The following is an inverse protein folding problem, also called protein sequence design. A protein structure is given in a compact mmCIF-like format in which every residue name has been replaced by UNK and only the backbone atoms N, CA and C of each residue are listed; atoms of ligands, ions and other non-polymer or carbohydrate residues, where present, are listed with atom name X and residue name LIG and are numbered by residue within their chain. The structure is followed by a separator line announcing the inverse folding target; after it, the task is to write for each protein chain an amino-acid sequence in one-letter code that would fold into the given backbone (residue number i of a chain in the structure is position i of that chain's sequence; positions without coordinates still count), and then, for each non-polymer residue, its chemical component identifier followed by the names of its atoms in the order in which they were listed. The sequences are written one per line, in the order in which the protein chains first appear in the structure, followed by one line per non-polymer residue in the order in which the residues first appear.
data_IF_103475155969
#
_entry.id   IF_103475155969
#
_cell.length_a   1.000
_cell.length_b   1.000
_cell.length_c   1.000
_cell.angle_alpha   90.00
_cell.angle_beta   90.00
_cell.angle_gamma   90.00
#
_symmetry.space_group_name_H-M   'P 1'
#
loop_
_entity.id
_entity.type
_entity.pdbx_description
1 polymer ?
#
# COMPACT_ATOMS: atom_id res chain seq x y z
N UNK A 1 -55.08 -47.01 -12.31
CA UNK A 1 -54.21 -46.75 -11.30
C UNK A 1 -52.76 -47.06 -10.25
N UNK A 2 -52.79 -48.36 -10.38
CA UNK A 2 -51.92 -48.81 -9.57
C UNK A 2 -50.19 -49.21 -11.09
N UNK A 3 -51.09 -48.99 -12.55
CA UNK A 3 -50.01 -49.30 -13.10
C UNK A 3 -49.17 -48.11 -13.92
N UNK A 4 -50.14 -46.54 -13.27
CA UNK A 4 -49.42 -45.43 -13.89
C UNK A 4 -48.26 -45.23 -12.59
N UNK A 5 -48.10 -45.57 -11.49
CA UNK A 5 -47.84 -45.37 -10.41
C UNK A 5 -46.01 -45.64 -10.87
N UNK A 6 -45.61 -46.69 -11.04
CA UNK A 6 -44.45 -47.05 -11.20
C UNK A 6 -43.55 -46.41 -12.57
N UNK A 7 -44.82 -45.99 -13.32
CA UNK A 7 -44.25 -45.38 -14.35
C UNK A 7 -43.69 -43.81 -13.88
N UNK A 8 -44.15 -43.42 -13.36
CA UNK A 8 -44.14 -42.18 -12.91
C UNK A 8 -42.94 -41.88 -12.13
N UNK A 9 -42.60 -42.94 -11.15
CA UNK A 9 -41.83 -42.98 -10.38
C UNK A 9 -40.33 -43.85 -11.40
N UNK A 10 -40.43 -44.50 -12.02
CA UNK A 10 -39.71 -44.55 -13.25
C UNK A 10 -38.63 -43.14 -13.82
N UNK A 11 -39.70 -42.68 -14.36
CA UNK A 11 -39.50 -41.21 -15.29
C UNK A 11 -38.99 -40.73 -13.84
N UNK A 12 -39.47 -40.05 -12.82
CA UNK A 12 -39.02 -39.26 -11.48
C UNK A 12 -37.43 -39.59 -11.46
N UNK A 13 -36.98 -40.78 -11.60
CA UNK A 13 -35.88 -41.31 -11.22
C UNK A 13 -34.67 -41.56 -12.31
N UNK A 14 -35.08 -41.53 -13.55
CA UNK A 14 -34.53 -41.06 -14.70
C UNK A 14 -34.07 -39.99 -14.56
N UNK A 15 -35.04 -39.11 -14.26
CA UNK A 15 -34.88 -37.20 -14.28
C UNK A 15 -33.89 -37.26 -12.90
N UNK A 16 -34.01 -37.48 -12.16
CA UNK A 16 -33.02 -37.74 -10.66
C UNK A 16 -31.33 -37.85 -11.46
N UNK A 17 -31.93 -39.18 -11.85
CA UNK A 17 -30.15 -39.47 -12.32
C UNK A 17 -29.71 -38.56 -13.63
N UNK A 18 -30.27 -38.27 -14.49
CA UNK A 18 -30.04 -37.38 -15.85
C UNK A 18 -29.16 -35.98 -15.03
N UNK A 19 -30.13 -35.63 -13.82
CA UNK A 19 -29.91 -33.98 -13.07
C UNK A 19 -28.69 -34.51 -12.00
N UNK A 20 -28.31 -35.37 -11.95
CA UNK A 20 -27.13 -35.81 -10.76
C UNK A 20 -26.22 -35.90 -11.94
N UNK A 21 -25.67 -36.42 -13.32
CA UNK A 21 -24.80 -36.71 -13.95
C UNK A 21 -24.79 -35.39 -14.15
N UNK A 22 -25.47 -34.35 -14.75
CA UNK A 22 -25.74 -33.37 -15.45
C UNK A 22 -24.37 -32.36 -14.21
N UNK A 23 -25.24 -31.98 -13.19
CA UNK A 23 -24.78 -31.57 -12.09
C UNK A 23 -23.06 -32.06 -11.97
N UNK A 24 -23.04 -33.27 -12.12
CA UNK A 24 -21.42 -33.91 -11.79
C UNK A 24 -20.64 -33.32 -12.90
N UNK A 25 -21.07 -33.44 -13.85
CA UNK A 25 -20.21 -33.98 -15.45
C UNK A 25 -20.48 -32.34 -16.10
N UNK A 26 -21.39 -31.20 -15.97
CA UNK A 26 -21.77 -29.54 -16.40
C UNK A 26 -21.08 -29.04 -15.18
N UNK A 27 -21.44 -29.29 -14.36
CA UNK A 27 -21.20 -27.66 -13.37
C UNK A 27 -19.65 -27.82 -12.71
N UNK A 28 -18.96 -28.50 -13.06
CA UNK A 28 -17.53 -29.06 -12.33
C UNK A 28 -16.67 -28.45 -13.18
N UNK A 29 -16.66 -27.05 -12.73
CA UNK A 29 -15.25 -25.93 -12.83
C UNK A 29 -13.88 -26.99 -12.21
N UNK A 30 -13.11 -26.77 -12.99
CA UNK A 30 -11.77 -27.19 -12.16
C UNK A 30 -10.38 -26.20 -12.30
N UNK A 31 -10.23 -25.41 -11.37
CA UNK A 31 -8.80 -24.46 -11.67
C UNK A 31 -8.05 -25.11 -10.84
N UNK A 32 -7.15 -24.93 -12.49
CA UNK A 32 -5.74 -25.01 -11.52
C UNK A 32 -4.74 -24.70 -10.99
N UNK A 33 -3.49 -25.20 -10.43
CA UNK A 33 -3.17 -24.52 -9.48
C UNK A 33 -2.35 -23.29 -9.78
N UNK A 34 -1.48 -22.29 -9.23
CA UNK A 34 -1.27 -21.13 -9.71
C UNK A 34 -1.96 -20.62 -10.60
N UNK A 35 -3.64 -20.29 -10.94
CA UNK A 35 -4.84 -19.65 -11.55
C UNK A 35 -6.00 -19.43 -10.59
N UNK A 36 -6.98 -18.02 -10.76
CA UNK A 36 -7.97 -18.15 -9.91
C UNK A 36 -8.89 -17.91 -11.08
N UNK A 37 -10.02 -18.32 -10.84
CA UNK A 37 -11.13 -18.05 -11.71
C UNK A 37 -12.23 -16.96 -11.29
N UNK A 38 -11.79 -15.73 -12.52
CA UNK A 38 -13.09 -15.10 -12.31
C UNK A 38 -14.35 -15.60 -12.60
N UNK A 39 -15.23 -15.41 -12.27
CA UNK A 39 -16.81 -15.58 -11.97
C UNK A 39 -17.22 -14.24 -13.54
N UNK A 40 -18.04 -14.49 -14.47
CA UNK A 40 -18.53 -13.83 -14.52
C UNK A 40 -20.27 -14.24 -14.73
N UNK A 41 -21.21 -13.16 -14.06
CA UNK A 41 -22.73 -13.74 -14.37
C UNK A 41 -23.57 -13.30 -15.32
N UNK A 42 -24.01 -14.34 -16.01
CA UNK A 42 -24.48 -14.02 -16.93
C UNK A 42 -26.07 -13.88 -16.98
N UNK A 43 -26.86 -14.12 -15.59
CA UNK A 43 -28.03 -13.97 -15.33
C UNK A 43 -28.61 -13.22 -14.10
N UNK A 44 -29.26 -11.90 -13.89
CA UNK A 44 -29.44 -11.54 -12.81
C UNK A 44 -30.14 -10.23 -13.02
N UNK A 45 -29.65 -9.20 -12.18
CA UNK A 45 -30.42 -7.85 -12.38
C UNK A 45 -29.36 -7.01 -13.10
N UNK A 46 -29.76 -6.16 -13.51
CA UNK A 46 -28.71 -5.34 -14.42
C UNK A 46 -27.87 -3.89 -13.68
N UNK A 47 -26.88 -4.38 -13.95
CA UNK A 47 -25.86 -2.96 -13.40
C UNK A 47 -26.10 -1.92 -13.15
N UNK A 48 -25.66 -1.10 -11.87
CA UNK A 48 -26.16 0.12 -11.75
C UNK A 48 -25.64 0.67 -13.14
N UNK A 49 -25.82 1.80 -13.78
CA UNK A 49 -25.27 3.02 -14.42
C UNK A 49 -24.08 3.08 -14.45
N UNK A 50 -22.71 2.60 -15.29
CA UNK A 50 -21.52 3.66 -15.46
C UNK A 50 -20.31 2.62 -14.70
N UNK A 51 -21.16 1.05 -13.72
CA UNK A 51 -20.68 0.15 -13.41
C UNK A 51 -20.13 -1.44 -14.29
N UNK A 52 -18.89 -1.44 -14.11
CA UNK A 52 -19.14 -3.00 -15.14
C UNK A 52 -18.08 -4.03 -14.47
N UNK A 53 -18.55 -3.97 -13.09
CA UNK A 53 -18.44 -5.04 -12.41
C UNK A 53 -19.31 -5.28 -11.50
N UNK A 54 -20.27 -6.10 -10.60
CA UNK A 54 -20.92 -6.43 -10.02
C UNK A 54 -20.25 -6.28 -8.70
N UNK A 55 -20.91 -5.28 -7.70
CA UNK A 55 -20.55 -4.97 -6.62
C UNK A 55 -21.49 -6.20 -5.66
N UNK A 56 -23.15 -6.29 -5.65
CA UNK A 56 -23.49 -7.04 -5.16
C UNK A 56 -23.58 -8.67 -5.70
N UNK A 57 -23.86 -9.63 -4.86
CA UNK A 57 -24.09 -10.58 -5.55
C UNK A 57 -25.23 -11.44 -6.10
N UNK A 58 -26.18 -10.85 -6.24
CA UNK A 58 -27.01 -11.14 -7.38
C UNK A 58 -27.17 -10.12 -8.77
N UNK A 59 -25.70 -9.31 -9.19
CA UNK A 59 -25.67 -8.35 -10.74
C UNK A 59 -25.31 -9.36 -11.31
N UNK A 60 -25.93 -9.07 -12.77
CA UNK A 60 -25.36 -9.67 -13.53
C UNK A 60 -24.10 -9.05 -13.74
N UNK A 61 -23.02 -9.32 -14.91
CA UNK A 61 -21.44 -9.39 -14.93
C UNK A 61 -20.10 -9.42 -14.30
N UNK A 62 -19.08 -9.53 -13.99
CA UNK A 62 -17.91 -9.58 -13.66
C UNK A 62 -18.31 -9.36 -11.90
N UNK A 63 -18.09 -10.66 -11.17
CA UNK A 63 -18.03 -10.76 -10.39
C UNK A 63 -16.77 -10.66 -9.02
N UNK A 64 -16.90 -9.63 -7.83
CA UNK A 64 -15.53 -8.77 -7.63
C UNK A 64 -14.95 -10.18 -6.78
N UNK A 65 -15.45 -11.12 -6.68
CA UNK A 65 -15.05 -13.01 -5.67
C UNK A 65 -14.47 -13.21 -6.80
N UNK A 66 -13.19 -13.88 -6.27
CA UNK A 66 -12.46 -15.10 -7.32
C UNK A 66 -12.50 -16.22 -6.73
N UNK A 67 -12.88 -17.09 -7.47
CA UNK A 67 -12.67 -18.57 -6.91
C UNK A 67 -10.80 -19.39 -6.94
N UNK A 68 -10.49 -19.68 -5.62
CA UNK A 68 -8.97 -20.48 -5.97
C UNK A 68 -8.85 -21.49 -6.69
N UNK A 69 -7.63 -21.78 -6.61
CA UNK A 69 -7.54 -23.14 -6.97
C UNK A 69 -8.31 -24.00 -6.09
N UNK A 70 -8.29 -25.60 -7.16
CA UNK A 70 -9.75 -26.48 -6.69
C UNK A 70 -10.72 -27.05 -7.20
N UNK A 71 -11.97 -27.68 -6.87
CA UNK A 71 -12.98 -27.80 -7.77
C UNK A 71 -13.73 -27.24 -7.31
N UNK A 72 -14.70 -26.56 -7.83
CA UNK A 72 -15.99 -25.90 -7.90
C UNK A 72 -16.74 -26.09 -8.52
N UNK A 73 -18.45 -25.98 -8.13
CA UNK A 73 -19.23 -26.20 -8.54
C UNK A 73 -20.50 -24.84 -9.22
N UNK A 74 -20.88 -25.02 -10.04
CA UNK A 74 -21.03 -23.80 -11.00
C UNK A 74 -21.84 -23.86 -12.36
N UNK A 75 -23.01 -23.36 -12.39
CA UNK A 75 -23.97 -23.54 -13.33
C UNK A 75 -23.31 -23.27 -14.84
N UNK A 76 -23.14 -23.76 -15.86
CA UNK A 76 -22.82 -23.33 -16.77
C UNK A 76 -23.86 -21.90 -17.78
N UNK A 77 -25.02 -22.26 -17.68
CA UNK A 77 -26.21 -21.39 -17.98
C UNK A 77 -25.89 -20.25 -17.12
N UNK A 78 -25.60 -19.86 -16.21
CA UNK A 78 -25.65 -18.66 -15.35
C UNK A 78 -24.59 -18.05 -15.16
N UNK A 79 -23.49 -18.84 -15.28
CA UNK A 79 -22.06 -18.46 -14.89
C UNK A 79 -21.26 -18.83 -16.68
N UNK A 80 -20.28 -17.68 -16.52
CA UNK A 80 -18.90 -17.84 -17.69
C UNK A 80 -17.96 -17.76 -16.22
N UNK A 81 -16.76 -18.42 -16.74
CA UNK A 81 -15.63 -18.07 -15.56
C UNK A 81 -13.85 -18.05 -16.75
N UNK A 82 -13.24 -17.57 -16.45
CA UNK A 82 -12.14 -16.97 -17.30
C UNK A 82 -10.84 -17.23 -16.10
N UNK A 83 -10.11 -18.37 -16.85
CA UNK A 83 -8.84 -18.98 -15.35
C UNK A 83 -7.89 -17.40 -15.67
N UNK A 84 -7.54 -16.95 -14.53
CA UNK A 84 -6.60 -15.93 -14.73
C UNK A 84 -5.12 -16.44 -13.35
N UNK A 85 -3.55 -15.95 -14.06
CA UNK A 85 -2.72 -16.01 -13.09
C UNK A 85 -3.00 -15.78 -11.43
N UNK A 86 -2.43 -16.37 -11.00
CA UNK A 86 -2.50 -15.50 -9.54
C UNK A 86 -1.56 -14.43 -9.69
N UNK A 87 -1.41 -13.34 -8.73
CA UNK A 87 -0.62 -12.43 -8.46
C UNK A 87 0.43 -13.24 -7.21
N UNK A 88 1.72 -13.02 -8.33
CA UNK A 88 3.11 -13.09 -6.94
C UNK A 88 3.33 -11.85 -6.79
N UNK A 89 4.05 -11.67 -5.22
CA UNK A 89 5.50 -10.93 -5.30
C UNK A 89 5.89 -11.02 -4.97
N UNK A 90 7.40 -11.00 -5.05
CA UNK A 90 8.47 -11.17 -4.67
C UNK A 90 8.70 -11.33 -3.28
N UNK A 91 9.48 -12.18 -2.67
CA UNK A 91 9.86 -12.23 -1.35
C UNK A 91 11.45 -11.88 -1.39
N UNK A 92 11.97 -11.90 -2.66
CA UNK A 92 13.71 -11.29 -2.66
C UNK A 92 14.46 -12.25 -1.80
N UNK A 93 15.98 -12.18 -1.63
CA UNK A 93 16.33 -12.61 -1.02
C UNK A 93 17.73 -12.11 -0.01
N UNK A 94 17.66 -12.74 1.36
CA UNK A 94 17.92 -11.52 1.96
C UNK A 94 19.48 -11.63 2.11
N UNK A 95 19.96 -12.93 0.87
CA UNK A 95 21.36 -13.19 1.19
C UNK A 95 22.39 -12.35 0.14
N UNK A 96 21.53 -11.59 -1.17
CA UNK A 96 22.09 -10.64 -1.69
C UNK A 96 22.37 -9.55 -1.42
N UNK A 97 21.95 -9.09 -0.01
CA UNK A 97 21.81 -7.53 0.45
C UNK A 97 23.47 -7.05 1.14
N UNK A 98 23.52 -6.28 -0.30
CA UNK A 98 24.89 -5.42 0.20
C UNK A 98 24.81 -4.19 0.17
N UNK A 99 25.38 -3.69 1.34
CA UNK A 99 25.49 -1.88 1.33
C UNK A 99 26.51 -1.43 1.30
N UNK A 100 27.05 -1.01 -0.06
CA UNK A 100 27.97 -0.27 -0.46
C UNK A 100 28.16 1.11 -0.20
N UNK A 101 29.05 1.38 1.10
CA UNK A 101 29.19 2.71 1.15
C UNK A 101 30.32 3.85 0.11
N UNK A 102 29.76 4.07 -0.41
CA UNK A 102 30.32 4.88 -1.72
C UNK A 102 31.71 6.41 -1.24
N UNK A 103 33.08 5.38 -1.51
CA UNK A 103 34.10 5.71 -1.16
C UNK A 103 34.68 6.92 -1.42
N UNK A 104 34.85 8.21 -0.31
CA UNK A 104 35.12 9.34 -1.15
C UNK A 104 36.13 9.72 -2.08
N UNK A 105 35.34 10.46 -2.34
CA UNK A 105 36.14 11.02 -4.24
C UNK A 105 36.10 12.08 -4.29
N UNK A 106 37.50 12.85 -3.39
CA UNK A 106 37.54 14.18 -3.91
C UNK A 106 36.25 15.49 -3.44
N UNK A 107 36.74 16.00 -2.33
CA UNK A 107 36.26 17.54 -2.09
C UNK A 107 35.37 17.53 -1.64
N UNK A 108 33.80 17.07 -1.94
CA UNK A 108 32.72 17.82 -1.68
C UNK A 108 32.05 16.47 -0.58
N UNK A 109 31.49 17.65 0.71
CA UNK A 109 31.22 17.00 1.80
C UNK A 109 29.76 16.80 1.73
N UNK A 110 29.28 15.67 0.71
CA UNK A 110 28.17 15.00 0.65
C UNK A 110 28.52 13.95 1.31
N UNK A 111 27.39 13.67 2.21
CA UNK A 111 26.93 12.50 2.77
C UNK A 111 27.11 11.67 2.22
N UNK A 112 27.79 10.53 2.41
CA UNK A 112 28.40 9.51 1.93
C UNK A 112 26.95 8.45 0.83
N UNK A 113 27.41 8.26 -0.08
CA UNK A 113 26.48 8.09 -1.05
C UNK A 113 26.15 6.68 -0.90
N UNK A 114 24.89 6.21 -0.42
CA UNK A 114 24.59 4.51 0.53
C UNK A 114 24.06 4.01 -0.95
N UNK A 115 24.52 3.00 -1.42
CA UNK A 115 23.73 2.43 -2.00
C UNK A 115 23.44 0.64 -1.62
N UNK A 116 22.35 0.77 -1.70
CA UNK A 116 21.40 -0.82 -1.57
C UNK A 116 21.29 -1.57 -2.44
N UNK A 117 21.97 -2.87 -2.52
CA UNK A 117 22.35 -3.31 -3.90
C UNK A 117 21.45 -4.93 -3.08
N UNK A 118 21.01 -5.37 -3.66
CA UNK A 118 20.19 -7.09 -3.54
C UNK A 118 18.95 -7.30 -4.16
N UNK A 119 18.04 -8.48 -4.25
CA UNK A 119 16.87 -8.93 -4.16
C UNK A 119 16.03 -8.87 -2.99
N UNK A 120 15.62 -7.19 -3.08
CA UNK A 120 14.84 -6.66 -1.55
C UNK A 120 13.28 -7.52 -2.07
N UNK A 121 12.52 -7.75 -0.87
CA UNK A 121 11.20 -7.84 -0.87
C UNK A 121 10.54 -6.97 -1.68
N UNK A 122 9.50 -7.34 -2.24
CA UNK A 122 8.23 -6.44 -3.44
C UNK A 122 7.27 -6.32 -2.33
N UNK A 123 6.57 -5.08 -3.28
CA UNK A 123 4.92 -4.81 -1.97
C UNK A 123 4.35 -5.07 -3.56
N UNK A 124 3.03 -5.05 -3.23
CA UNK A 124 1.89 -4.58 -4.33
C UNK A 124 0.88 -3.49 -4.02
N UNK A 125 0.97 -2.48 -4.65
CA UNK A 125 0.26 -1.43 -4.64
C UNK A 125 -0.56 -1.74 -5.17
N UNK A 126 -1.55 -2.04 -4.87
CA UNK A 126 -3.31 -1.98 -5.39
C UNK A 126 -3.66 -0.85 -5.62
N UNK A 127 -4.22 -0.68 -6.74
CA UNK A 127 -5.34 0.52 -7.14
C UNK A 127 -6.61 -0.22 -7.46
N UNK A 128 -8.04 0.31 -7.08
CA UNK A 128 -8.92 -0.28 -6.95
C UNK A 128 -9.91 0.82 -8.65
N UNK A 129 -10.35 0.04 -9.85
CA UNK A 129 -10.35 0.74 -10.76
C UNK A 129 -12.20 0.76 -11.04
N UNK A 130 -12.97 0.26 -10.08
CA UNK A 130 -14.33 -0.01 -10.06
C UNK A 130 -14.90 0.53 -8.91
N UNK A 131 -16.40 1.17 -8.52
CA UNK A 131 -16.69 1.49 -7.38
C UNK A 131 -17.34 3.04 -7.80
N UNK A 132 -17.85 3.06 -6.56
CA UNK A 132 -17.95 5.25 -6.14
C UNK A 132 -16.97 5.64 -6.44
N UNK A 133 -17.14 6.78 -7.05
CA UNK A 133 -16.00 8.20 -6.98
C UNK A 133 -16.06 8.33 -5.43
N UNK A 134 -14.68 8.78 -5.13
CA UNK A 134 -14.41 8.87 -3.83
C UNK A 134 -14.96 10.41 -3.85
N UNK A 135 -15.80 10.79 -2.29
CA UNK A 135 -15.68 12.21 -2.24
C UNK A 135 -14.72 13.47 -2.58
N UNK A 136 -14.84 14.44 -2.54
CA UNK A 136 -14.09 15.37 -3.39
C UNK A 136 -12.53 15.36 -2.56
N UNK A 137 -11.31 15.33 -3.45
CA UNK A 137 -9.52 15.31 -3.15
C UNK A 137 -8.92 14.00 -2.87
N UNK A 138 -10.23 13.20 -2.01
CA UNK A 138 -9.66 11.51 -1.78
C UNK A 138 -9.34 10.79 -2.70
N UNK A 139 -8.08 10.60 -3.03
CA UNK A 139 -7.93 9.97 -4.07
C UNK A 139 -7.22 8.52 -3.61
N UNK A 140 -6.59 8.53 -1.80
CA UNK A 140 -6.77 7.39 -0.97
C UNK A 140 -7.87 6.46 -0.23
N UNK A 141 -8.18 5.55 -0.60
CA UNK A 141 -8.94 4.91 -0.17
C UNK A 141 -8.74 3.73 0.60
N UNK A 142 -9.35 3.56 1.56
CA UNK A 142 -9.54 1.78 2.24
C UNK A 142 -10.26 0.85 1.93
N UNK A 143 -9.60 -0.46 1.48
CA UNK A 143 -10.44 -1.28 1.20
C UNK A 143 -11.63 -1.77 1.19
N UNK A 144 -12.27 -1.43 2.64
CA UNK A 144 -13.01 -2.08 3.34
C UNK A 144 -14.44 -0.62 2.43
N UNK A 145 -13.65 0.25 2.47
CA UNK A 145 -14.57 1.88 1.65
C UNK A 145 -15.70 1.56 0.67
N UNK A 146 -15.73 0.57 -0.36
CA UNK A 146 -16.29 0.73 -1.68
C UNK A 146 -15.76 1.77 -2.53
N UNK A 147 -14.80 2.29 -2.64
CA UNK A 147 -14.52 3.38 -3.11
C UNK A 147 -13.45 3.17 -4.61
N UNK A 148 -13.50 3.68 -5.85
CA UNK A 148 -12.19 3.82 -6.38
C UNK A 148 -11.15 4.39 -6.19
N UNK A 149 -10.00 4.12 -6.10
CA UNK A 149 -8.64 5.09 -6.14
C UNK A 149 -7.61 4.17 -5.47
N UNK A 150 -6.66 4.77 -4.93
CA UNK A 150 -5.35 4.34 -4.92
C UNK A 150 -5.25 3.59 -2.95
N UNK A 151 -5.60 1.91 -3.18
CA UNK A 151 -5.35 1.62 -1.82
C UNK A 151 -4.21 2.06 -0.73
N UNK A 152 -4.60 2.02 0.56
CA UNK A 152 -4.15 2.16 1.36
C UNK A 152 -3.00 1.14 1.95
N UNK A 153 -3.90 -0.49 1.98
CA UNK A 153 -3.46 -1.14 2.42
C UNK A 153 -2.62 -1.78 1.00
N UNK A 154 -1.42 -2.48 1.18
CA UNK A 154 -0.49 -2.66 0.19
C UNK A 154 -0.65 -4.30 0.77
N UNK A 155 -0.14 -5.51 -0.41
CA UNK A 155 -0.11 -6.57 -0.63
C UNK A 155 1.22 -6.58 -0.05
N UNK A 156 1.21 -7.77 0.50
CA UNK A 156 3.21 -8.22 1.47
C UNK A 156 3.50 -9.35 0.63
N UNK A 157 4.50 -9.59 0.58
CA UNK A 157 5.14 -10.95 -0.70
C UNK A 157 4.58 -11.93 -0.26
N UNK A 158 4.13 -12.28 -1.20
CA UNK A 158 3.01 -13.84 -1.17
C UNK A 158 2.28 -13.79 -2.52
N UNK A 159 1.45 -14.79 -2.68
CA UNK A 159 0.92 -14.87 -3.59
C UNK A 159 -0.91 -14.90 -3.12
N UNK A 160 -1.34 -14.02 -4.54
CA UNK A 160 -2.69 -13.47 -4.21
C UNK A 160 -3.64 -13.69 -5.05
N UNK A 161 -4.96 -14.07 -5.02
CA UNK A 161 -6.12 -14.32 -5.52
C UNK A 161 -6.72 -12.78 -6.05
N UNK A 162 -5.91 -12.08 -6.87
CA UNK A 162 -6.90 -10.37 -7.73
C UNK A 162 -7.71 -10.78 -8.63
N UNK A 163 -8.72 -10.06 -8.64
CA UNK A 163 -9.26 -10.19 -9.94
C UNK A 163 -8.57 -8.94 -10.60
N UNK A 164 -7.95 -8.96 -11.99
CA UNK A 164 -7.52 -7.98 -12.70
C UNK A 164 -8.54 -6.83 -13.37
N UNK A 165 -9.37 -7.47 -13.27
CA UNK A 165 -11.16 -6.45 -13.95
C UNK A 165 -11.42 -5.54 -12.58
N UNK A 166 -11.00 -5.56 -11.35
CA UNK A 166 -11.33 -4.93 -10.02
C UNK A 166 -10.29 -4.39 -9.95
N UNK A 167 -9.47 -4.60 -9.99
CA UNK A 167 -8.01 -4.56 -8.73
C UNK A 167 -6.39 -4.31 -10.24
N UNK A 168 -6.12 -3.43 -10.38
CA UNK A 168 -4.46 -3.35 -10.80
C UNK A 168 -3.41 -3.44 -9.60
N UNK A 169 -2.59 -4.48 -10.05
CA UNK A 169 -1.54 -4.31 -8.70
C UNK A 169 -0.24 -3.52 -9.16
N UNK A 170 0.88 -2.93 -9.02
CA UNK A 170 1.49 -2.36 -9.32
C UNK A 170 3.03 -2.94 -8.22
N UNK A 171 4.15 -3.51 -8.96
CA UNK A 171 5.23 -4.15 -7.72
C UNK A 171 6.33 -2.66 -7.79
N UNK A 172 6.67 -2.77 -6.13
CA UNK A 172 7.43 -1.79 -5.74
C UNK A 172 8.37 -2.70 -4.69
N UNK A 173 9.87 -1.89 -4.45
CA UNK A 173 10.40 -2.45 -3.99
C UNK A 173 10.17 -1.79 -2.89
N UNK A 174 10.11 -3.07 -1.35
CA UNK A 174 10.07 -2.46 -0.24
C UNK A 174 10.84 -1.99 0.71
N UNK A 175 10.26 -1.07 1.50
CA UNK A 175 11.41 0.07 2.62
C UNK A 175 12.31 -0.91 3.39
N UNK A 176 13.15 -1.14 3.22
CA UNK A 176 14.17 -1.33 4.03
C UNK A 176 14.93 -0.39 4.61
N UNK A 177 15.40 -0.33 5.60
CA UNK A 177 16.33 0.53 6.52
C UNK A 177 16.99 -0.46 7.28
N UNK A 178 18.56 -0.10 7.08
CA UNK A 178 19.23 -0.85 7.62
C UNK A 178 19.78 -0.53 8.91
N UNK A 179 20.50 -1.15 9.85
CA UNK A 179 21.10 -0.93 11.03
C UNK A 179 21.61 0.59 10.66
N UNK A 180 21.55 1.36 11.61
CA UNK A 180 22.64 2.74 11.78
C UNK A 180 21.98 3.81 10.68
N UNK A 181 20.69 2.95 10.34
CA UNK A 181 19.73 4.19 9.92
C UNK A 181 18.07 4.36 10.79
N UNK A 182 17.94 5.42 10.45
CA UNK A 182 16.40 5.77 10.61
C UNK A 182 15.63 6.21 9.44
N UNK A 183 13.84 5.89 9.46
CA UNK A 183 13.49 5.78 8.21
C UNK A 183 12.52 7.03 8.84
N UNK A 184 12.86 8.98 8.11
CA UNK A 184 11.58 9.37 8.37
C UNK A 184 10.74 9.55 7.51
N UNK A 185 9.50 8.94 8.29
CA UNK A 185 8.13 9.00 7.23
C UNK A 185 7.63 10.75 6.48
N UNK A 186 7.27 10.95 5.42
CA UNK A 186 6.85 11.86 5.22
C UNK A 186 5.38 11.37 4.45
N UNK A 187 4.21 11.56 5.01
CA UNK A 187 2.61 11.47 4.24
C UNK A 187 3.08 12.11 3.09
N UNK A 188 2.37 12.05 2.07
CA UNK A 188 2.19 12.87 0.71
C UNK A 188 0.39 13.41 0.45
N UNK A 189 -0.27 12.62 1.59
CA UNK A 189 -1.59 12.49 1.36
C UNK A 189 -2.21 12.80 2.64
N UNK A 190 -3.20 13.02 3.25
CA UNK A 190 -3.59 13.46 4.16
C UNK A 190 -4.62 14.66 4.44
N UNK A 191 -5.13 14.98 5.29
CA UNK A 191 -6.13 16.44 5.49
C UNK A 191 -4.26 16.88 5.35
N UNK A 192 -4.86 18.22 4.35
CA UNK A 192 -3.88 19.45 4.11
C UNK A 192 -4.14 20.13 5.56
N UNK A 193 -3.30 20.47 6.52
CA UNK A 193 -3.28 21.21 8.01
C UNK A 193 -3.41 22.69 7.06
N UNK A 194 -4.17 23.41 7.60
CA UNK A 194 -5.25 24.78 7.56
C UNK A 194 -3.74 25.10 8.29
N UNK A 195 -3.05 26.22 7.73
CA UNK A 195 -1.67 26.91 8.16
C UNK A 195 -1.86 27.69 9.41
N UNK A 196 -2.49 26.94 10.29
CA UNK A 196 -2.59 28.01 12.01
C UNK A 196 -0.99 27.74 11.68
N UNK A 197 -0.60 29.03 11.50
CA UNK A 197 1.02 29.40 11.91
C UNK A 197 0.59 29.87 13.78
N UNK A 198 0.98 29.01 14.18
CA UNK A 198 0.96 29.53 15.90
C UNK A 198 2.26 30.32 16.13
N UNK A 199 1.28 31.91 15.69
CA UNK A 199 1.90 32.60 16.70
C UNK A 199 1.35 31.96 18.09
N UNK A 200 2.10 31.16 18.61
CA UNK A 200 3.41 31.10 19.72
C UNK A 200 4.33 32.35 20.26
N UNK A 201 3.08 33.14 20.76
CA UNK A 201 3.40 34.52 21.70
C UNK A 201 4.56 33.68 22.37
N UNK A 202 6.13 34.70 22.12
CA UNK A 202 6.96 34.24 22.85
C UNK A 202 6.84 34.37 24.59
N UNK A 203 6.63 33.14 25.16
CA UNK A 203 6.23 33.47 26.66
C UNK A 203 7.26 34.57 26.89
N UNK A 204 7.12 35.32 27.24
CA UNK A 204 8.09 36.69 27.43
C UNK A 204 9.15 36.60 28.82
N UNK A 205 10.23 35.93 28.94
CA UNK A 205 10.86 35.97 30.29
C UNK A 205 10.86 37.54 30.58
N UNK A 206 11.34 37.54 31.69
CA UNK A 206 11.22 39.20 31.89
C UNK A 206 12.05 40.01 30.94
N UNK A 207 11.24 41.23 30.80
CA UNK A 207 11.95 42.51 30.53
C UNK A 207 13.13 42.71 30.80
N UNK A 208 13.85 43.04 29.52
CA UNK A 208 15.53 43.44 29.32
C UNK A 208 15.78 43.54 28.39
N UNK A 209 15.73 44.84 27.46
CA UNK A 209 16.60 45.33 26.48
C UNK A 209 16.77 44.75 24.95
N UNK A 210 16.43 45.75 24.00
CA UNK A 210 16.94 45.58 22.77
C UNK A 210 16.43 44.75 22.02
N UNK A 211 15.52 45.21 20.75
CA UNK A 211 15.02 44.23 19.64
C UNK A 211 16.52 44.27 18.69
N UNK A 212 16.93 43.58 18.61
CA UNK A 212 17.83 43.36 17.19
C UNK A 212 17.40 41.46 16.91
N UNK A 213 16.87 40.95 16.02
CA UNK A 213 16.65 40.19 15.20
C UNK A 213 16.48 38.56 16.12
N UNK A 214 15.31 38.24 16.47
CA UNK A 214 14.70 37.05 16.37
C UNK A 214 14.11 36.12 15.33
N UNK A 215 15.54 35.49 15.27
CA UNK A 215 15.43 34.41 14.60
C UNK A 215 14.41 33.54 14.97
N UNK A 216 13.49 33.80 13.72
CA UNK A 216 11.82 33.38 13.54
C UNK A 216 12.62 31.57 13.73
N UNK A 217 12.97 30.26 14.37
CA UNK A 217 12.91 29.51 14.02
C UNK A 217 11.56 29.15 13.67
N UNK A 218 11.51 28.84 12.24
CA UNK A 218 9.97 28.42 11.78
C UNK A 218 10.02 26.54 11.72
N UNK A 219 10.37 26.38 13.12
CA UNK A 219 10.07 24.81 13.40
C UNK A 219 8.90 24.41 13.11
N UNK A 220 8.66 24.08 12.14
CA UNK A 220 7.10 23.52 10.67
C UNK A 220 7.07 22.09 12.30
N UNK A 221 5.96 22.17 12.91
CA UNK A 221 5.38 21.47 13.52
C UNK A 221 5.24 20.03 12.89
N UNK A 222 5.85 18.85 13.26
CA UNK A 222 6.23 17.66 12.48
C UNK A 222 3.97 16.89 12.59
N UNK A 223 4.24 16.42 11.47
CA UNK A 223 2.87 15.93 11.07
C UNK A 223 2.15 15.07 12.02
N UNK A 224 1.18 14.99 12.42
CA UNK A 224 0.22 13.52 12.68
C UNK A 224 0.40 12.64 11.57
N UNK A 225 0.03 11.36 12.57
CA UNK A 225 0.17 10.09 11.70
C UNK A 225 -1.17 10.14 9.91
N UNK A 226 -2.03 10.65 10.41
CA UNK A 226 -3.09 11.13 9.15
C UNK A 226 -2.91 12.32 8.76
N UNK A 227 -2.08 13.05 9.14
CA UNK A 227 -2.00 14.62 8.55
C UNK A 227 -1.12 14.53 7.20
N UNK A 228 -0.69 15.72 6.20
CA UNK A 228 0.16 15.54 5.35
C UNK A 228 1.23 16.12 5.82
N UNK A 229 2.72 15.52 5.40
CA UNK A 229 3.50 16.06 5.77
C UNK A 229 4.70 15.33 6.93
N UNK A 230 5.65 15.53 7.25
CA UNK A 230 6.81 15.00 8.03
C UNK A 230 6.62 14.29 9.28
N UNK A 231 6.09 12.83 9.33
CA UNK A 231 5.35 12.25 10.97
C UNK A 231 6.65 12.45 11.88
N UNK A 232 6.16 12.27 13.45
CA UNK A 232 7.01 12.50 14.38
C UNK A 232 7.83 11.40 14.55
N UNK A 233 6.49 10.67 14.49
CA UNK A 233 8.12 8.94 14.50
C UNK A 233 8.71 8.50 13.70
N UNK A 234 9.61 8.36 13.95
CA UNK A 234 11.23 7.50 12.66
C UNK A 234 10.62 5.68 12.88
N UNK A 235 10.69 5.35 11.97
CA UNK A 235 11.04 4.43 11.52
C UNK A 235 12.10 3.22 12.03
N UNK A 236 12.16 2.28 13.04
CA UNK A 236 13.61 1.78 13.20
C UNK A 236 14.06 1.08 12.27
N UNK A 237 15.45 0.54 11.95
CA UNK A 237 15.84 -0.77 11.44
C UNK A 237 15.02 -1.89 11.04
N UNK A 238 14.94 -2.29 9.85
CA UNK A 238 13.74 -3.19 9.66
C UNK A 238 13.08 -3.26 8.25
N UNK A 239 12.28 -4.38 7.98
CA UNK A 239 11.63 -4.18 6.51
C UNK A 239 10.31 -3.68 7.14
N UNK A 240 9.64 -2.53 6.01
CA UNK A 240 8.06 -2.01 5.95
C UNK A 240 7.74 -2.29 4.75
N UNK A 241 6.34 -2.38 4.71
CA UNK A 241 5.58 -3.05 3.56
C UNK A 241 5.04 -1.28 3.35
N UNK A 242 5.23 -0.47 2.77
CA UNK A 242 4.69 0.64 3.11
C UNK A 242 4.41 1.24 1.40
N UNK A 243 3.31 1.78 0.83
CA UNK A 243 2.57 2.42 -0.07
C UNK A 243 3.64 3.57 -0.52
N UNK A 244 4.45 3.59 -1.19
CA UNK A 244 5.52 4.74 -2.17
C UNK A 244 4.86 5.64 -2.37
N UNK A 245 3.45 5.26 -3.03
CA UNK A 245 2.84 6.32 -3.87
C UNK A 245 2.11 7.26 -2.47
N UNK A 246 1.89 6.72 -1.23
CA UNK A 246 1.53 7.63 -0.21
C UNK A 246 2.43 8.45 0.88
N UNK A 247 3.34 7.27 1.48
CA UNK A 247 4.38 7.61 2.22
C UNK A 247 5.50 7.43 1.49
N UNK A 248 6.88 8.70 1.43
CA UNK A 248 8.36 9.03 1.20
C UNK A 248 9.06 8.62 2.14
N UNK A 249 9.53 7.82 2.34
CA UNK A 249 10.52 7.09 3.44
C UNK A 249 12.13 7.82 2.80
N UNK A 250 12.52 8.49 3.93
CA UNK A 250 13.83 9.09 3.81
C UNK A 250 14.78 8.51 4.60
N UNK A 251 15.97 7.92 4.08
CA UNK A 251 16.86 7.59 5.32
C UNK A 251 17.95 8.51 5.98
N UNK A 252 17.87 8.40 7.45
CA UNK A 252 18.60 9.24 7.36
C UNK A 252 19.42 8.36 9.06
N UNK A 253 20.86 8.63 8.31
CA UNK A 253 21.79 8.00 9.63
C UNK A 253 21.67 8.29 10.80
N UNK A 254 21.82 7.01 11.67
CA UNK A 254 21.84 7.77 12.95
C UNK A 254 23.56 7.20 13.92
N UNK A 255 24.31 8.26 14.22
CA UNK A 255 25.71 7.45 14.49
C UNK A 255 26.18 8.64 14.49
N UNK A 256 27.69 8.48 15.93
CA UNK A 256 28.44 9.36 15.98
C UNK A 256 29.26 9.35 14.85
N UNK A 257 29.83 9.85 13.78
CA UNK A 257 31.01 10.39 12.63
C UNK A 257 31.51 10.65 13.06
N UNK A 258 32.95 10.68 12.90
CA UNK A 258 34.61 11.61 13.09
C UNK A 258 34.11 12.89 12.50
N UNK A 259 33.20 13.32 11.62
CA UNK A 259 32.42 14.15 10.50
C UNK A 259 31.82 14.96 11.40
N UNK A 260 31.07 14.67 12.61
CA UNK A 260 30.53 15.44 13.50
C UNK A 260 31.15 16.12 14.68
N UNK A 261 32.22 15.46 14.69
CA UNK A 261 33.42 16.10 15.44
C UNK A 261 34.32 16.86 14.93
N UNK A 262 34.85 16.88 13.66
CA UNK A 262 35.38 17.86 13.32
C UNK A 262 34.16 18.88 12.69
N UNK A 263 33.21 18.94 12.82
CA UNK A 263 32.42 20.26 13.05
C UNK A 263 32.13 20.85 13.92
N UNK A 264 31.59 19.72 15.72
CA UNK A 264 31.89 21.13 16.63
C UNK A 264 32.84 21.27 16.93
N UNK A 265 34.33 20.30 16.57
CA UNK A 265 35.73 21.36 16.44
C UNK A 265 35.63 22.76 16.09
N UNK A 266 35.56 22.73 15.21
CA UNK A 266 35.40 23.89 14.01
C UNK A 266 34.77 25.07 14.60
N UNK A 267 33.53 24.40 15.07
CA UNK A 267 32.28 25.14 15.80
C UNK A 267 33.22 25.54 17.09
N UNK A 268 33.91 24.70 18.07
CA UNK A 268 34.53 25.09 19.19
C UNK A 268 35.88 26.23 19.37
N UNK A 269 36.36 25.76 17.96
CA UNK A 269 37.36 27.03 17.50
C UNK A 269 37.02 28.34 16.63
N UNK A 270 35.84 28.66 16.21
CA UNK A 270 35.16 30.08 16.92
C UNK A 270 35.25 30.31 17.56
N UNK A 271 35.47 30.95 18.70
CA UNK A 271 36.07 31.67 19.97
C UNK A 271 34.75 32.80 19.78
N UNK A 272 33.78 32.10 20.39
CA UNK A 272 32.44 33.49 20.46
C UNK A 272 32.88 34.37 20.72
N UNK A 273 33.81 35.76 20.46
CA UNK A 273 34.04 37.29 20.58
C UNK A 273 33.12 38.23 20.48
N UNK A 274 32.79 37.66 21.93
CA UNK A 274 31.56 39.04 21.95
C UNK A 274 32.47 40.73 21.97
N UNK A 275 32.21 41.48 21.10
CA UNK A 275 32.64 42.84 20.61
C UNK A 275 32.59 43.44 22.39
N UNK A 276 33.07 43.87 23.67
CA UNK A 276 32.92 44.44 24.49
C UNK A 276 32.67 45.61 24.12
N UNK A 277 32.15 46.80 23.91
CA UNK A 277 32.37 48.04 23.20
C UNK A 277 32.49 48.93 24.81
N UNK A 278 33.34 48.86 25.53
CA UNK A 278 34.33 49.63 26.18
C UNK A 278 36.04 49.83 25.97
N UNK A 279 36.06 50.58 25.12
CA UNK A 279 37.62 50.87 25.50
C UNK A 279 37.64 52.20 25.21
#
# INVERSE_FOLDING_TARGET
MKRFIPLIVGGLLVVVSVFGLFTWFLCRIYVPEGKCAVLIKKTGELLPEGESVATKSGQRGIQQQVLGPGRHFRDPLRWDWKLVDLTEIPSGDPKTWKLTVGTRSGGDLSRGQYTFEGEFPKIGVVTRKVGKRPPQGQVVVSRASGYQGILEEVLTPGVYKINPYVYEVETYPATVIPAGFVGVVTNLFGADRADEVSSDTPTSGPTGLGDEGSASSYQRRMASADERGTVRDVLQPGIYFINPKLKKVTLVEIGYNEYSQLRIDEISNSQISFPSDTG
#
